data_IF_397874898502
#
_entry.id   IF_397874898502
#
_cell.length_a   1.000
_cell.length_b   1.000
_cell.length_c   1.000
_cell.angle_alpha   90.00
_cell.angle_beta   90.00
_cell.angle_gamma   90.00
#
_symmetry.space_group_name_H-M   'P 1'
#
loop_
_entity.id
_entity.type
_entity.pdbx_description
1 polymer ?
#
# COMPACT_ATOMS: atom_id res chain seq x y z
N UNK A 1 -29.58 29.55 -5.43
CA UNK A 1 -29.28 29.28 -4.03
C UNK A 1 -28.00 28.90 -3.91
N UNK A 2 -27.28 29.55 -3.25
CA UNK A 2 -25.88 29.09 -2.86
C UNK A 2 -26.14 27.89 -2.11
N UNK A 3 -26.04 26.32 -2.06
CA UNK A 3 -26.66 25.50 -1.33
C UNK A 3 -25.06 25.44 0.25
N UNK A 4 -25.81 25.45 1.42
CA UNK A 4 -25.26 25.78 2.53
C UNK A 4 -24.76 24.65 2.95
N UNK A 5 -25.05 23.52 2.52
CA UNK A 5 -24.29 22.04 2.94
C UNK A 5 -22.91 22.07 2.12
N UNK A 6 -21.75 21.90 3.51
CA UNK A 6 -20.48 21.84 3.00
C UNK A 6 -20.72 20.48 2.33
N UNK A 7 -20.24 20.44 0.37
CA UNK A 7 -19.71 19.31 -0.04
C UNK A 7 -18.67 18.55 0.39
N UNK A 8 -19.41 17.34 1.22
CA UNK A 8 -18.64 16.38 2.00
C UNK A 8 -17.08 15.67 1.32
N UNK A 9 -17.33 15.89 -0.35
CA UNK A 9 -16.39 15.20 -1.04
C UNK A 9 -15.31 16.06 -1.86
N UNK A 10 -13.83 15.97 -1.50
CA UNK A 10 -13.33 16.57 -2.25
C UNK A 10 -12.91 15.49 -2.78
N UNK A 11 -13.34 15.90 -4.22
CA UNK A 11 -12.76 14.68 -5.43
C UNK A 11 -13.85 13.13 -5.08
N UNK A 12 -12.57 12.45 -4.55
CA UNK A 12 -13.15 11.15 -3.80
C UNK A 12 -12.43 10.92 -2.40
N UNK A 13 -12.67 11.79 -2.08
CA UNK A 13 -12.34 11.38 -0.37
C UNK A 13 -13.07 12.14 0.12
N UNK A 14 -13.45 11.26 1.22
CA UNK A 14 -14.36 11.71 2.42
C UNK A 14 -13.78 13.19 3.52
N UNK A 15 -14.01 14.39 3.67
CA UNK A 15 -13.48 15.20 4.59
C UNK A 15 -13.76 14.34 6.08
N UNK A 16 -14.99 13.75 6.40
CA UNK A 16 -14.80 13.02 7.72
C UNK A 16 -13.79 12.25 7.85
N UNK A 17 -13.48 11.57 6.65
CA UNK A 17 -11.71 10.36 7.51
C UNK A 17 -10.36 11.65 7.27
N UNK A 18 -10.31 12.81 6.31
CA UNK A 18 -9.20 13.06 6.00
C UNK A 18 -10.23 14.48 6.50
N UNK A 19 -9.70 15.55 7.17
CA UNK A 19 -10.17 16.76 7.63
C UNK A 19 -9.31 17.37 6.85
N UNK A 20 -8.44 17.55 6.41
CA UNK A 20 -6.93 18.19 5.67
C UNK A 20 -6.84 17.70 4.39
N UNK A 21 -8.10 17.48 3.82
CA UNK A 21 -8.42 16.99 2.11
C UNK A 21 -8.40 18.22 1.43
N UNK A 22 -8.56 19.35 1.16
CA UNK A 22 -8.46 20.68 1.09
C UNK A 22 -7.24 20.76 0.95
N UNK A 23 -6.36 20.98 1.77
CA UNK A 23 -4.79 21.29 1.52
C UNK A 23 -3.63 20.59 1.03
N UNK A 24 -3.81 19.42 -0.22
CA UNK A 24 -2.92 18.98 -0.60
C UNK A 24 -3.21 17.50 -0.98
N UNK A 25 -2.09 16.71 -1.09
CA UNK A 25 -2.38 14.93 -1.50
C UNK A 25 -3.00 14.01 -0.39
N UNK A 26 -4.34 13.28 -0.56
CA UNK A 26 -4.77 13.00 0.35
C UNK A 26 -4.96 11.31 -0.17
N UNK A 27 -4.78 11.54 -1.21
CA UNK A 27 -5.64 9.65 -1.73
C UNK A 27 -4.36 9.21 -2.43
N UNK A 28 -3.79 8.48 -2.69
CA UNK A 28 -3.01 7.63 -3.30
C UNK A 28 -4.08 5.95 -3.97
N UNK A 29 -4.16 5.75 -5.12
CA UNK A 29 -4.49 4.82 -5.70
C UNK A 29 -3.99 3.49 -4.79
N UNK A 30 -4.89 2.49 -4.20
CA UNK A 30 -4.04 1.07 -4.02
C UNK A 30 -3.86 0.45 -4.86
N UNK A 31 -3.94 0.15 -6.66
CA UNK A 31 -3.63 -0.15 -7.67
C UNK A 31 -2.21 -0.14 -7.79
N UNK A 32 -1.86 1.36 -7.48
CA UNK A 32 -0.47 1.49 -7.61
C UNK A 32 0.32 1.44 -6.39
N UNK A 33 -0.04 0.96 -5.06
CA UNK A 33 0.62 0.40 -4.22
C UNK A 33 1.01 -1.28 -4.39
N UNK A 34 -0.12 -2.15 -5.02
CA UNK A 34 0.47 -3.25 -5.20
C UNK A 34 1.14 -3.85 -6.34
N UNK A 35 1.43 -2.13 -7.35
CA UNK A 35 2.36 -2.51 -8.60
C UNK A 35 3.82 -2.35 -7.41
N UNK A 36 3.84 -1.33 -6.51
CA UNK A 36 4.90 -0.79 -5.38
C UNK A 36 5.33 -2.08 -4.44
N UNK A 37 4.29 -2.93 -4.23
CA UNK A 37 4.58 -4.08 -3.24
C UNK A 37 4.97 -5.30 -4.00
N UNK A 38 4.63 -5.39 -5.18
CA UNK A 38 4.76 -6.61 -6.27
C UNK A 38 6.36 -6.44 -6.41
N UNK A 39 6.91 -5.09 -6.84
CA UNK A 39 8.44 -4.81 -7.40
C UNK A 39 8.73 -4.82 -6.10
N UNK A 40 8.86 -4.38 -4.59
CA UNK A 40 9.13 -4.73 -3.36
C UNK A 40 9.68 -5.99 -3.03
N UNK A 41 8.28 -7.17 -3.11
CA UNK A 41 8.95 -8.25 -3.38
C UNK A 41 10.02 -9.01 -4.11
N UNK A 42 10.16 -8.39 -5.44
CA UNK A 42 10.48 -9.41 -6.57
C UNK A 42 12.66 -8.60 -6.33
N UNK A 43 12.31 -7.33 -5.98
CA UNK A 43 13.46 -6.77 -5.39
C UNK A 43 13.95 -7.40 -4.39
N UNK A 44 13.82 -7.76 -3.54
CA UNK A 44 14.18 -8.76 -2.44
C UNK A 44 14.95 -9.55 -2.54
N UNK A 45 14.02 -10.94 -3.48
CA UNK A 45 13.83 -11.81 -3.71
C UNK A 45 15.36 -11.69 -4.66
N UNK A 46 15.50 -10.68 -5.63
CA UNK A 46 16.32 -10.52 -6.66
C UNK A 46 18.27 -10.11 -5.55
N UNK A 47 17.88 -9.59 -4.65
CA UNK A 47 19.16 -9.11 -3.52
C UNK A 47 19.37 -10.72 -2.91
N UNK A 48 18.65 -11.79 -3.16
CA UNK A 48 19.60 -13.09 -2.84
C UNK A 48 20.59 -13.42 -3.65
N UNK A 49 20.78 -13.07 -4.90
CA UNK A 49 21.95 -13.10 -5.81
C UNK A 49 23.02 -11.90 -5.77
N UNK A 50 24.06 -12.32 -4.62
CA UNK A 50 25.12 -11.96 -4.47
C UNK A 50 26.05 -12.23 -4.04
N UNK A 51 27.42 -11.73 -3.58
CA UNK A 51 28.49 -12.39 -2.55
C UNK A 51 28.08 -12.58 -1.19
N UNK A 52 26.89 -13.22 -0.72
CA UNK A 52 26.52 -13.71 0.47
C UNK A 52 27.51 -14.81 1.05
N UNK A 53 28.70 -14.90 1.79
CA UNK A 53 29.16 -15.65 2.35
C UNK A 53 28.64 -16.38 3.61
N UNK A 54 28.05 -15.70 4.44
CA UNK A 54 27.34 -16.13 5.64
C UNK A 54 26.32 -16.16 5.52
N UNK A 55 25.20 -16.01 5.06
CA UNK A 55 23.95 -16.47 4.39
C UNK A 55 22.41 -15.89 5.47
N UNK A 56 23.21 -15.25 6.41
CA UNK A 56 22.70 -14.61 7.15
C UNK A 56 21.63 -13.39 6.41
N UNK A 57 21.93 -12.48 6.09
CA UNK A 57 21.39 -11.72 5.18
C UNK A 57 20.08 -12.50 4.42
N UNK A 58 20.61 -13.68 3.88
CA UNK A 58 19.35 -14.21 3.00
C UNK A 58 17.75 -14.40 3.56
N UNK A 59 18.15 -14.80 4.90
CA UNK A 59 17.00 -14.80 5.86
C UNK A 59 16.54 -13.55 6.40
N UNK A 60 17.07 -12.21 6.49
CA UNK A 60 16.50 -11.61 6.00
C UNK A 60 15.33 -10.77 5.23
N UNK A 61 16.53 -10.95 4.00
CA UNK A 61 15.49 -10.95 2.69
C UNK A 61 14.42 -11.09 2.23
N UNK A 62 14.68 -12.98 2.99
CA UNK A 62 13.37 -14.28 2.31
C UNK A 62 12.43 -14.10 3.59
N UNK A 63 12.37 -13.01 4.55
CA UNK A 63 11.55 -12.64 5.98
C UNK A 63 11.19 -11.60 5.67
N UNK A 64 11.67 -10.32 5.08
CA UNK A 64 10.84 -8.98 4.93
C UNK A 64 10.29 -9.35 3.46
N UNK A 65 10.66 -10.59 2.05
CA UNK A 65 10.32 -10.98 1.08
C UNK A 65 8.52 -11.07 1.68
N UNK A 66 8.58 -11.96 2.43
CA UNK A 66 7.02 -13.22 3.35
C UNK A 66 6.47 -12.19 3.77
N UNK A 67 6.95 -11.33 4.63
CA UNK A 67 6.17 -10.59 5.11
C UNK A 67 5.28 -9.50 4.25
N UNK A 68 6.35 -8.70 3.14
CA UNK A 68 5.69 -8.17 2.79
C UNK A 68 4.74 -8.77 1.41
N UNK A 69 5.00 -9.59 1.06
CA UNK A 69 3.53 -10.99 0.45
C UNK A 69 2.64 -11.25 1.10
N UNK A 70 3.12 -11.30 2.42
CA UNK A 70 1.63 -11.67 2.88
C UNK A 70 0.52 -10.49 3.00
N UNK A 71 1.42 -9.15 3.64
CA UNK A 71 0.55 -8.11 3.82
C UNK A 71 -0.25 -7.59 2.32
N UNK A 72 0.52 -7.61 1.37
CA UNK A 72 0.04 -7.65 0.11
C UNK A 72 -1.12 -7.95 -0.64
N UNK A 73 -1.10 -9.61 -0.19
CA UNK A 73 -2.06 -10.49 -0.34
C UNK A 73 -3.41 -10.18 0.26
N UNK A 74 -3.03 -10.06 1.81
CA UNK A 74 -4.25 -9.95 2.79
C UNK A 74 -4.98 -8.63 2.33
N UNK A 75 -4.55 -7.56 2.01
CA UNK A 75 -5.25 -6.67 1.44
C UNK A 75 -5.89 -6.77 0.28
N UNK A 76 -4.99 -7.44 -0.91
CA UNK A 76 -6.27 -7.68 -1.86
C UNK A 76 -7.32 -8.16 -1.43
N UNK A 77 -7.37 -9.51 -0.66
CA UNK A 77 -8.21 -9.81 -0.67
C UNK A 77 -9.41 -9.63 0.74
N UNK A 78 -8.65 -8.73 1.12
CA UNK A 78 -9.63 -7.82 2.90
C UNK A 78 -10.75 -7.34 1.40
N UNK A 79 -10.47 -6.62 0.62
CA UNK A 79 -10.58 -6.21 -0.59
C UNK A 79 -11.66 -6.40 -1.03
N UNK A 80 -10.98 -7.42 -1.86
CA UNK A 80 -11.66 -8.68 -2.65
C UNK A 80 -13.14 -8.85 -1.56
N UNK A 81 -12.87 -8.92 -0.18
CA UNK A 81 -14.28 -9.86 0.48
C UNK A 81 -15.10 -8.82 1.03
N UNK A 82 -14.57 -7.11 0.97
CA UNK A 82 -15.57 -5.66 0.95
C UNK A 82 -15.12 -5.93 2.34
N UNK A 83 -14.46 -6.52 3.27
CA UNK A 83 -13.74 -5.98 4.55
C UNK A 83 -12.90 -4.47 4.66
N UNK A 84 -12.18 -4.16 3.78
CA UNK A 84 -12.08 -2.79 3.83
C UNK A 84 -12.30 -1.90 2.20
N UNK A 85 -12.32 -0.84 2.58
CA UNK A 85 -12.70 0.07 1.64
C UNK A 85 -12.16 0.58 1.08
#
# INVERSE_FOLDING_TARGET
MRSTEVEPFIGDVDEAEVPSARWGWSRINYRTWYGVGVFAVVFLLAMLRGNHVGHVEDWFLLGFAALTLFVLVRDIWGRRRGWLR
#
